data_IF_431991634606
#
_entry.id   IF_431991634606
#
_cell.length_a   1.000
_cell.length_b   1.000
_cell.length_c   1.000
_cell.angle_alpha   90.00
_cell.angle_beta   90.00
_cell.angle_gamma   90.00
#
_symmetry.space_group_name_H-M   'P 1'
#
loop_
_entity.id
_entity.type
_entity.pdbx_description
1 polymer ?
#
# COMPACT_ATOMS: atom_id res chain seq x y z
N UNK A 1 13.90 22.18 -10.42
CA UNK A 1 13.99 20.46 -10.62
C UNK A 1 14.25 19.89 -12.20
N UNK A 2 14.93 19.48 -12.61
CA UNK A 2 15.23 19.44 -13.90
C UNK A 2 14.17 17.52 -14.26
N UNK A 3 13.39 17.65 -15.48
CA UNK A 3 12.37 16.06 -15.63
C UNK A 3 13.14 15.00 -15.31
N UNK A 4 14.80 14.54 -15.95
CA UNK A 4 15.64 13.83 -15.69
C UNK A 4 15.36 13.27 -13.71
N UNK A 5 15.29 14.20 -13.12
CA UNK A 5 15.54 14.25 -11.84
C UNK A 5 14.31 13.61 -11.18
N UNK A 6 12.91 14.41 -11.99
CA UNK A 6 11.98 14.18 -11.30
C UNK A 6 11.84 12.58 -11.85
N UNK A 7 11.72 11.80 -12.77
CA UNK A 7 12.08 10.56 -13.47
C UNK A 7 12.47 9.59 -12.47
N UNK A 8 13.95 10.13 -12.14
CA UNK A 8 14.85 9.46 -11.06
C UNK A 8 13.93 9.61 -9.32
N UNK A 9 13.59 10.58 -9.32
CA UNK A 9 12.99 10.51 -7.82
C UNK A 9 11.65 9.29 -7.88
N UNK A 10 10.76 9.70 -9.29
CA UNK A 10 9.95 8.76 -8.84
C UNK A 10 10.30 7.26 -8.75
N UNK A 11 11.37 6.78 -9.94
CA UNK A 11 11.39 5.49 -9.90
C UNK A 11 12.33 5.17 -8.58
N UNK A 12 13.07 5.58 -7.70
CA UNK A 12 14.07 5.99 -6.20
C UNK A 12 12.46 5.46 -5.55
N UNK A 13 11.42 6.23 -5.76
CA UNK A 13 10.17 6.06 -3.88
C UNK A 13 9.82 4.91 -4.72
N UNK A 14 9.71 3.95 -6.06
CA UNK A 14 8.79 2.36 -6.06
C UNK A 14 10.10 1.82 -6.04
N UNK A 15 11.35 1.81 -6.11
CA UNK A 15 12.29 1.22 -5.35
C UNK A 15 12.31 0.52 -4.00
N UNK A 16 11.80 1.95 -3.01
CA UNK A 16 11.88 2.21 -2.31
C UNK A 16 10.54 1.17 -1.41
N UNK A 17 9.59 1.15 -2.17
CA UNK A 17 8.59 0.29 -1.98
C UNK A 17 8.94 -1.06 -1.49
N UNK A 18 9.77 -1.71 -2.65
CA UNK A 18 9.84 -2.81 -3.19
C UNK A 18 11.10 -3.25 -2.07
N UNK A 19 11.86 -2.59 -1.88
CA UNK A 19 13.04 -2.90 -1.01
C UNK A 19 12.36 -2.92 0.32
N UNK A 20 11.75 -1.98 0.91
CA UNK A 20 10.91 -2.49 2.52
C UNK A 20 9.94 -3.59 2.56
N UNK A 21 9.45 -4.11 1.57
CA UNK A 21 8.36 -5.26 1.18
C UNK A 21 9.45 -6.47 1.23
N UNK A 22 10.27 -6.50 0.03
CA UNK A 22 11.30 -7.29 0.43
C UNK A 22 11.63 -7.96 1.68
N UNK A 23 12.33 -6.93 2.58
CA UNK A 23 12.60 -6.54 4.09
C UNK A 23 11.79 -7.33 4.98
N UNK A 24 10.73 -6.69 5.15
CA UNK A 24 9.52 -6.94 6.09
C UNK A 24 8.71 -8.45 5.63
N UNK A 25 9.13 -9.01 4.05
CA UNK A 25 8.48 -9.98 3.98
C UNK A 25 9.66 -11.19 4.63
N UNK A 26 11.08 -10.83 4.55
CA UNK A 26 12.06 -11.91 4.86
C UNK A 26 12.17 -11.61 5.81
N UNK A 27 11.73 -11.09 7.02
CA UNK A 27 11.70 -11.21 8.21
C UNK A 27 10.51 -12.00 8.59
N UNK A 28 9.50 -12.09 8.33
CA UNK A 28 8.23 -12.38 8.53
C UNK A 28 8.60 -14.03 8.16
N UNK A 29 9.30 -14.31 6.81
CA UNK A 29 9.56 -15.93 6.83
C UNK A 29 10.53 -16.22 7.37
N UNK A 30 11.42 -15.76 8.13
CA UNK A 30 11.97 -16.25 9.27
C UNK A 30 11.70 -16.99 10.31
N UNK A 31 10.48 -15.50 10.67
CA UNK A 31 9.73 -15.62 11.78
C UNK A 31 8.93 -17.52 11.46
N UNK A 32 8.53 -17.57 10.32
CA UNK A 32 7.96 -18.74 9.69
C UNK A 32 8.87 -20.27 10.00
N UNK A 33 10.04 -19.70 9.87
CA UNK A 33 11.41 -21.07 10.11
C UNK A 33 11.06 -21.42 11.76
N UNK A 34 11.02 -20.70 12.32
CA UNK A 34 10.89 -20.77 13.94
C UNK A 34 9.42 -21.44 14.09
N UNK A 35 8.39 -21.58 12.95
CA UNK A 35 7.07 -21.91 13.85
C UNK A 35 6.02 -20.92 14.38
N UNK A 36 6.47 -19.47 14.08
CA UNK A 36 5.19 -18.68 14.08
C UNK A 36 4.61 -18.82 13.69
N UNK A 37 2.89 -18.85 13.88
CA UNK A 37 1.04 -19.08 13.09
C UNK A 37 1.76 -17.70 11.98
N UNK A 38 1.11 -18.27 10.11
CA UNK A 38 1.63 -17.69 9.53
C UNK A 38 0.77 -15.96 9.61
N UNK A 39 -0.67 -16.21 10.32
CA UNK A 39 -1.37 -15.21 10.67
C UNK A 39 -0.67 -13.87 11.42
N UNK A 40 0.15 -14.55 12.14
CA UNK A 40 1.25 -13.50 13.09
C UNK A 40 2.14 -13.28 12.17
N UNK A 41 3.16 -14.17 11.05
CA UNK A 41 3.74 -13.39 10.50
C UNK A 41 3.56 -12.95 9.44
N UNK A 42 2.03 -12.90 8.79
CA UNK A 42 1.51 -11.54 7.69
C UNK A 42 1.25 -10.22 8.56
N UNK A 43 0.73 -10.47 10.10
CA UNK A 43 0.89 -8.94 10.32
C UNK A 43 2.34 -8.25 10.91
N UNK A 44 2.78 -8.78 11.33
CA UNK A 44 4.04 -8.47 11.34
C UNK A 44 4.93 -7.81 10.08
N UNK A 45 4.93 -8.64 8.99
CA UNK A 45 5.21 -8.34 7.95
C UNK A 45 4.57 -6.95 7.11
N UNK A 46 3.16 -6.64 7.73
CA UNK A 46 2.10 -5.66 7.36
C UNK A 46 3.02 -4.36 8.28
N UNK A 47 3.05 -4.81 9.72
CA UNK A 47 3.49 -2.98 10.20
C UNK A 47 4.91 -3.42 10.32
N UNK A 48 6.20 -4.10 9.39
CA UNK A 48 7.37 -3.56 8.75
C UNK A 48 7.27 -3.06 7.68
N UNK A 49 6.55 -3.62 7.20
CA UNK A 49 6.27 -2.91 5.67
C UNK A 49 6.45 -1.70 5.80
N UNK A 50 5.03 -1.02 6.25
CA UNK A 50 4.78 0.10 6.65
C UNK A 50 5.32 1.04 7.32
N UNK A 51 5.80 0.47 8.40
CA UNK A 51 7.24 1.37 9.12
C UNK A 51 8.56 1.31 8.49
N UNK A 52 8.77 0.32 7.89
CA UNK A 52 10.43 0.71 7.23
C UNK A 52 10.16 1.66 5.86
N UNK A 53 8.93 1.38 5.02
CA UNK A 53 8.13 2.39 3.90
C UNK A 53 8.42 3.44 4.23
N UNK A 54 7.73 4.07 5.34
CA UNK A 54 7.49 5.57 5.98
C UNK A 54 8.85 6.12 6.63
N UNK A 55 9.92 5.26 7.03
CA UNK A 55 10.85 5.83 7.33
C UNK A 55 11.76 6.09 6.35
N UNK A 56 12.24 5.20 5.41
CA UNK A 56 12.86 5.44 4.26
C UNK A 56 11.99 6.49 3.05
N UNK A 57 10.53 6.85 3.09
CA UNK A 57 10.39 7.99 2.28
C UNK A 57 10.55 8.79 3.21
N UNK A 58 10.27 9.30 4.17
CA UNK A 58 10.08 10.60 5.19
C UNK A 58 12.07 10.67 4.56
N UNK A 59 13.28 9.82 5.05
CA UNK A 59 14.42 10.76 4.81
C UNK A 59 14.59 10.70 3.16
N UNK A 60 14.16 10.02 2.37
CA UNK A 60 14.30 10.51 0.80
C UNK A 60 13.60 11.64 0.46
N UNK A 61 12.20 11.89 0.87
CA UNK A 61 11.45 13.14 0.49
C UNK A 61 12.10 14.10 1.57
N UNK A 62 12.85 13.87 2.59
CA UNK A 62 13.41 15.14 3.39
C UNK A 62 14.81 15.48 2.40
N UNK A 63 15.57 14.66 2.77
CA UNK A 63 16.80 15.14 2.01
C UNK A 63 17.53 14.57 0.84
N UNK A 64 16.43 14.22 0.03
CA UNK A 64 17.11 14.03 -1.57
C UNK A 64 15.81 15.04 -2.14
N UNK A 65 14.73 14.73 -2.13
CA UNK A 65 13.31 15.27 -3.08
C UNK A 65 13.44 16.85 -2.38
N UNK A 66 13.65 16.88 -0.95
CA UNK A 66 13.61 18.22 -0.34
C UNK A 66 11.97 18.42 -0.12
N UNK A 67 11.15 17.45 -0.21
CA UNK A 67 9.75 17.81 0.13
C UNK A 67 9.05 17.83 1.45
N UNK A 68 8.67 19.09 1.84
CA UNK A 68 8.07 19.29 3.44
C UNK A 68 7.35 17.76 3.27
N UNK A 69 6.81 17.19 4.18
CA UNK A 69 5.81 16.18 4.69
C UNK A 69 4.72 16.65 4.39
N UNK A 70 4.00 18.00 4.44
CA UNK A 70 3.05 17.88 3.86
C UNK A 70 2.52 17.95 3.06
N UNK A 71 3.81 18.11 2.04
CA UNK A 71 3.60 18.16 0.44
C UNK A 71 2.78 16.55 0.29
N UNK A 72 4.12 15.54 1.06
CA UNK A 72 3.23 14.09 0.95
C UNK A 72 1.91 13.89 0.82
N UNK A 73 1.06 14.69 1.05
CA UNK A 73 -0.52 14.27 1.26
C UNK A 73 -0.46 13.08 1.89
N UNK A 74 0.28 13.07 3.09
CA UNK A 74 0.41 12.57 4.39
C UNK A 74 -1.08 14.09 5.45
N UNK A 75 -1.70 14.15 5.33
CA UNK A 75 -2.85 14.82 6.35
C UNK A 75 -2.49 14.49 7.97
N UNK A 76 -2.32 15.08 8.87
CA UNK A 76 -2.44 14.91 10.37
C UNK A 76 -3.47 13.82 10.87
N UNK A 77 -3.01 12.63 11.02
CA UNK A 77 -3.53 11.16 11.08
C UNK A 77 -4.84 11.65 12.04
N UNK A 78 -5.66 12.22 11.31
CA UNK A 78 -7.34 12.75 11.94
C UNK A 78 -8.06 11.79 11.30
N UNK A 79 -8.29 10.19 11.86
CA UNK A 79 -9.05 9.55 11.76
C UNK A 79 -10.59 9.66 12.54
N UNK A 80 -11.59 10.62 11.30
CA UNK A 80 -12.92 10.75 11.35
C UNK A 80 -14.34 9.13 11.31
N UNK A 81 -14.48 8.94 12.13
CA UNK A 81 -15.35 7.89 12.32
C UNK A 81 -16.35 7.89 10.58
N UNK A 82 -16.45 8.73 10.07
CA UNK A 82 -17.25 8.57 8.78
C UNK A 82 -16.32 7.80 7.64
N UNK A 83 -15.18 8.30 7.78
CA UNK A 83 -13.72 7.69 6.90
C UNK A 83 -13.73 5.90 6.89
N UNK A 84 -13.82 5.76 8.27
CA UNK A 84 -13.86 4.22 9.11
C UNK A 84 -15.24 3.62 8.32
N UNK A 85 -16.22 4.26 8.22
CA UNK A 85 -18.06 3.82 8.01
C UNK A 85 -17.16 3.85 6.62
N UNK A 86 -17.27 4.46 6.04
CA UNK A 86 -16.78 4.22 4.39
C UNK A 86 -16.10 3.30 4.04
N UNK A 87 -15.03 3.67 4.48
CA UNK A 87 -13.68 2.26 4.31
C UNK A 87 -14.10 0.62 4.43
N UNK A 88 -15.52 0.79 5.27
CA UNK A 88 -15.77 -0.67 5.66
C UNK A 88 -17.27 -0.54 4.46
N UNK A 89 -18.46 0.25 4.58
CA UNK A 89 -19.81 0.07 3.88
C UNK A 89 -19.37 0.02 2.64
N UNK A 90 -18.13 0.78 1.92
CA UNK A 90 -18.34 0.83 0.29
C UNK A 90 -17.30 -0.74 -0.01
N UNK A 91 -16.46 -1.14 0.11
CA UNK A 91 -16.44 -2.47 -0.37
C UNK A 91 -17.38 -3.21 -0.11
N UNK A 92 -18.11 -3.68 0.97
CA UNK A 92 -18.95 -4.25 1.16
C UNK A 92 -20.48 -4.23 1.13
N UNK A 93 -20.44 -3.25 0.20
CA UNK A 93 -21.96 -2.54 -0.64
C UNK A 93 -21.59 -3.37 -2.30
N UNK A 94 -20.02 -3.16 -2.94
CA UNK A 94 -19.71 -3.47 -3.99
C UNK A 94 -19.35 -5.18 -4.04
N UNK A 95 -19.21 -5.78 -2.95
CA UNK A 95 -18.97 -7.08 -2.88
C UNK A 95 -20.59 -7.31 -2.97
N UNK A 96 -21.81 -7.14 -1.73
CA UNK A 96 -22.74 -7.20 -2.07
C UNK A 96 -23.58 -7.27 -3.49
N UNK A 97 -23.53 -6.42 -3.72
CA UNK A 97 -23.63 -6.03 -5.34
C UNK A 97 -23.11 -7.04 -6.35
N UNK A 98 -22.17 -7.24 -6.40
CA UNK A 98 -21.20 -8.05 -7.09
C UNK A 98 -21.83 -10.04 -6.73
N UNK A 99 -21.84 -10.29 -5.29
CA UNK A 99 -22.72 -11.17 -4.78
C UNK A 99 -24.61 -11.41 -5.23
N UNK A 100 -25.05 -10.46 -5.61
CA UNK A 100 -26.45 -10.38 -6.16
C UNK A 100 -26.38 -10.85 -7.72
N UNK A 101 -25.57 -9.96 -8.26
CA UNK A 101 -25.86 -9.75 -9.74
C UNK A 101 -25.45 -10.85 -10.42
N UNK A 102 -24.19 -11.59 -9.88
CA UNK A 102 -23.49 -13.24 -10.11
C UNK A 102 -23.72 -14.33 -9.19
N UNK A 103 -25.42 -14.35 -9.23
CA UNK A 103 -25.08 -15.56 -8.35
C UNK A 103 -25.33 -16.93 -8.91
N UNK A 104 -23.83 -17.23 -8.30
CA UNK A 104 -23.39 -18.69 -9.09
C UNK A 104 -23.22 -19.77 -7.74
N UNK A 105 -23.12 -21.06 -8.16
CA UNK A 105 -23.03 -21.76 -6.80
C UNK A 105 -21.88 -21.82 -5.84
N UNK A 106 -22.28 -21.13 -4.80
CA UNK A 106 -21.65 -20.90 -3.76
C UNK A 106 -20.99 -21.97 -3.08
N UNK A 107 -19.77 -22.43 -2.99
CA UNK A 107 -19.01 -23.57 -2.97
C UNK A 107 -18.39 -23.17 -1.10
N UNK A 108 -19.75 -23.70 0.19
CA UNK A 108 -19.01 -23.27 1.13
C UNK A 108 -18.07 -24.50 1.30
N UNK A 109 -17.01 -23.28 1.56
CA UNK A 109 -15.54 -23.86 2.06
C UNK A 109 -15.44 -24.27 3.60
N UNK A 110 -15.27 -25.25 4.13
CA UNK A 110 -15.16 -25.83 5.46
C UNK A 110 -13.54 -25.10 6.43
N UNK A 111 -13.33 -24.04 6.25
CA UNK A 111 -12.09 -23.26 6.53
C UNK A 111 -12.09 -23.16 8.20
N UNK A 112 -11.23 -24.38 8.61
CA UNK A 112 -10.58 -24.02 9.78
C UNK A 112 -10.75 -22.43 10.65
N UNK A 113 -10.56 -22.61 11.62
CA UNK A 113 -10.34 -20.53 12.53
C UNK A 113 -8.78 -20.80 12.02
N UNK A 114 -7.89 -21.26 12.11
CA UNK A 114 -6.77 -21.05 11.71
C UNK A 114 -6.35 -20.20 10.48
N UNK A 115 -7.34 -21.17 9.28
CA UNK A 115 -7.06 -20.61 8.19
C UNK A 115 -7.71 -19.39 7.95
N UNK A 116 -8.72 -19.14 7.84
CA UNK A 116 -9.79 -18.01 8.34
C UNK A 116 -8.75 -16.89 8.97
N UNK A 117 -8.10 -17.13 10.04
CA UNK A 117 -7.16 -16.29 10.56
C UNK A 117 -5.85 -15.82 9.63
N UNK A 118 -5.17 -16.66 9.34
CA UNK A 118 -3.97 -16.26 8.16
C UNK A 118 -5.16 -15.68 6.60
N UNK A 119 -5.97 -16.24 6.57
CA UNK A 119 -6.50 -15.51 5.33
C UNK A 119 -6.65 -14.22 5.35
N UNK A 120 -7.71 -13.67 6.81
CA UNK A 120 -7.68 -12.46 7.17
C UNK A 120 -6.41 -11.49 7.71
N UNK A 121 -5.95 -12.02 7.84
CA UNK A 121 -4.52 -11.52 8.06
C UNK A 121 -3.71 -11.46 6.66
N UNK A 122 -3.86 -12.10 5.78
CA UNK A 122 -2.77 -11.13 4.92
C UNK A 122 -3.89 -10.72 4.16
N UNK A 123 -4.91 -10.36 4.02
CA UNK A 123 -6.00 -9.80 3.38
C UNK A 123 -6.28 -8.31 3.78
N UNK A 124 -5.98 -8.42 5.37
CA UNK A 124 -6.40 -7.03 5.85
C UNK A 124 -4.93 -6.49 6.51
N UNK A 125 -4.53 -6.82 7.06
CA UNK A 125 -3.00 -6.12 7.82
C UNK A 125 -2.16 -6.09 6.75
N UNK A 126 -1.63 -7.03 5.89
CA UNK A 126 -0.61 -6.84 5.01
C UNK A 126 -1.43 -6.10 3.81
N UNK A 127 -1.74 -6.78 3.17
CA UNK A 127 -2.43 -6.07 1.76
C UNK A 127 -3.40 -4.96 1.89
N UNK A 128 -4.21 -5.29 2.36
CA UNK A 128 -4.82 -3.90 2.77
C UNK A 128 -4.78 -2.96 3.48
N UNK A 129 -4.26 -2.86 4.91
CA UNK A 129 -3.78 -2.04 5.52
C UNK A 129 -2.25 -1.30 5.25
N UNK A 130 -1.24 -2.44 5.20
CA UNK A 130 0.04 -1.85 5.12
C UNK A 130 0.03 -1.82 3.80
N UNK A 131 -0.02 -2.68 2.66
CA UNK A 131 0.43 -2.08 1.14
C UNK A 131 -0.84 -1.21 0.74
N UNK A 132 -1.83 -1.22 1.02
CA UNK A 132 -2.50 0.34 0.79
C UNK A 132 -1.99 1.95 0.88
N UNK A 133 -1.58 1.65 2.44
CA UNK A 133 -1.38 2.80 3.10
C UNK A 133 0.30 3.13 2.35
N UNK A 134 1.35 2.26 2.13
CA UNK A 134 2.41 2.40 1.39
C UNK A 134 2.41 3.04 -0.25
N UNK A 135 1.49 2.39 -1.07
CA UNK A 135 1.13 2.61 -1.84
C UNK A 135 0.94 4.18 -2.27
N UNK A 136 0.23 4.44 -1.50
CA UNK A 136 -1.26 5.89 -1.32
C UNK A 136 0.19 7.20 -0.87
N UNK A 137 1.41 6.81 -0.21
CA UNK A 137 2.36 7.23 0.11
C UNK A 137 2.89 7.25 -0.98
N UNK A 138 3.53 6.15 -1.61
CA UNK A 138 4.38 6.77 -3.12
C UNK A 138 3.81 7.52 -4.05
N UNK A 139 2.96 6.76 -4.94
CA UNK A 139 2.25 7.02 -5.95
C UNK A 139 1.38 8.33 -5.35
N UNK A 140 0.78 8.92 -4.99
CA UNK A 140 0.25 9.88 -4.47
C UNK A 140 0.93 11.11 -3.62
N UNK A 141 1.65 10.49 -2.27
CA UNK A 141 2.68 11.33 -1.83
C UNK A 141 3.56 11.34 -2.75
N UNK A 142 4.75 10.96 -2.81
CA UNK A 142 5.90 11.24 -3.86
C UNK A 142 6.09 11.48 -5.09
N UNK A 143 5.54 10.40 -6.20
CA UNK A 143 5.53 10.26 -7.72
C UNK A 143 4.44 11.94 -8.08
N UNK A 144 3.67 11.81 -7.32
CA UNK A 144 2.09 13.21 -7.75
C UNK A 144 2.67 14.66 -7.65
N UNK A 145 3.35 14.57 -6.26
CA UNK A 145 4.00 15.65 -6.24
C UNK A 145 5.29 15.79 -6.46
N UNK A 146 6.04 15.43 -7.10
CA UNK A 146 7.58 15.23 -7.96
C UNK A 146 7.15 15.81 -9.07
N UNK A 147 5.87 14.75 -9.76
CA UNK A 147 5.64 15.59 -11.24
C UNK A 147 5.14 16.15 -11.51
N UNK A 148 4.30 16.71 -10.19
CA UNK A 148 3.91 17.99 -10.26
C UNK A 148 4.61 19.32 -10.35
N UNK A 149 5.74 19.30 -10.44
CA UNK A 149 6.76 20.29 -9.72
C UNK A 149 6.96 20.82 -11.25
N UNK A 150 6.70 19.81 -12.30
CA UNK A 150 7.93 19.92 -13.56
C UNK A 150 6.65 19.80 -14.26
N UNK A 151 5.68 18.71 -14.26
CA UNK A 151 4.40 18.59 -15.59
C UNK A 151 3.10 19.53 -15.30
N UNK A 152 2.70 19.71 -16.50
CA UNK A 152 0.93 19.63 -16.03
C UNK A 152 0.48 18.61 -15.33
N UNK A 153 -0.52 19.41 -14.73
CA UNK A 153 -1.12 18.25 -13.86
C UNK A 153 -1.94 17.23 -14.60
N UNK A 154 -2.28 16.90 -15.18
CA UNK A 154 -2.77 15.90 -16.13
C UNK A 154 -1.97 14.98 -16.41
N UNK A 155 -0.71 15.28 -16.73
CA UNK A 155 0.38 14.72 -17.15
C UNK A 155 0.85 13.77 -15.53
N UNK A 156 0.84 14.90 -14.89
CA UNK A 156 1.17 14.32 -13.55
C UNK A 156 0.26 13.44 -12.44
N UNK A 157 -0.79 13.35 -12.97
CA UNK A 157 -1.88 12.31 -12.32
C UNK A 157 -1.94 10.85 -13.51
N UNK A 158 -1.90 10.81 -14.78
CA UNK A 158 -1.90 9.68 -15.68
C UNK A 158 -0.66 9.36 -15.66
N UNK A 159 0.65 9.32 -15.69
CA UNK A 159 1.74 8.62 -15.38
C UNK A 159 1.62 7.98 -14.11
N UNK A 160 1.69 8.24 -12.70
CA UNK A 160 1.47 7.53 -11.70
C UNK A 160 0.35 6.55 -11.93
N UNK A 161 -0.45 7.06 -12.35
CA UNK A 161 -1.96 5.84 -12.77
C UNK A 161 -1.37 4.86 -13.31
N UNK A 162 -0.50 4.88 -14.74
CA UNK A 162 -0.37 4.22 -15.48
C UNK A 162 0.68 3.23 -14.59
N UNK A 163 1.76 3.83 -14.25
CA UNK A 163 2.50 3.32 -13.05
C UNK A 163 2.24 2.13 -11.98
N UNK A 164 0.82 2.46 -11.74
CA UNK A 164 0.66 2.03 -10.79
C UNK A 164 0.05 0.42 -11.08
N UNK A 165 -0.97 1.04 -12.46
CA UNK A 165 -1.64 -0.38 -13.03
C UNK A 165 -0.41 -1.81 -13.22
N UNK A 166 1.02 -1.00 -14.06
CA UNK A 166 1.90 -1.89 -14.51
C UNK A 166 2.25 -2.77 -13.00
N UNK A 167 2.38 -2.15 -12.04
CA UNK A 167 3.10 -2.50 -11.06
C UNK A 167 2.53 -4.10 -10.10
N UNK A 168 1.42 -3.79 -10.56
CA UNK A 168 -0.14 -4.60 -10.12
C UNK A 168 -0.41 -5.81 -11.02
N UNK A 169 0.09 -5.59 -12.29
CA UNK A 169 -0.10 -6.81 -13.23
C UNK A 169 1.17 -7.63 -13.71
N UNK A 170 2.38 -7.16 -13.08
CA UNK A 170 3.82 -7.87 -12.80
C UNK A 170 3.33 -8.93 -11.07
#
# INVERSE_FOLDING_TARGET
MSTKKAIGDSFAAIFILLISQLIAQGIATAFGLIKVPSGVCNIIAGALYAGLAYVFLKAFAGKIVKLPMADLGMPEFAVKKRWILTAVLLPSLVKGSYLLAFSGPYVSSNMSGTQIFNTLSAGIAFTGIAAGFVEEMVFRGVILNVLKKKWNIKAAVIVPSILFGFVHIL
#
